data_IF_276018837984
#
_entry.id   IF_276018837984
#
_cell.length_a   1.000
_cell.length_b   1.000
_cell.length_c   1.000
_cell.angle_alpha   90.00
_cell.angle_beta   90.00
_cell.angle_gamma   90.00
#
_symmetry.space_group_name_H-M   'P 1'
#
loop_
_entity.id
_entity.type
_entity.pdbx_description
1 polymer ?
#
# COMPACT_ATOMS: atom_id res chain seq x y z
N UNK A 1 21.57 -23.61 -10.97
CA UNK A 1 21.77 -22.41 -10.54
C UNK A 1 20.62 -21.37 -11.41
N UNK A 2 20.74 -21.26 -12.67
CA UNK A 2 19.60 -20.17 -13.20
C UNK A 2 18.68 -20.26 -13.04
N UNK A 3 17.62 -21.70 -12.85
CA UNK A 3 16.10 -22.03 -11.79
C UNK A 3 16.49 -21.59 -10.68
N UNK A 4 17.49 -22.10 -9.40
CA UNK A 4 16.88 -21.18 -8.29
C UNK A 4 17.09 -19.23 -7.95
N UNK A 5 17.61 -18.70 -9.20
CA UNK A 5 17.66 -17.53 -9.27
C UNK A 5 16.37 -17.47 -9.68
N UNK A 6 15.77 -17.63 -10.82
CA UNK A 6 14.51 -17.62 -10.98
C UNK A 6 13.27 -17.56 -9.96
N UNK A 7 13.63 -18.89 -9.34
CA UNK A 7 12.27 -19.18 -8.68
C UNK A 7 12.27 -17.68 -7.27
N UNK A 8 13.86 -17.58 -6.78
CA UNK A 8 13.85 -16.49 -5.77
C UNK A 8 13.23 -15.35 -6.43
N UNK A 9 13.45 -14.70 -7.42
CA UNK A 9 12.58 -13.61 -8.16
C UNK A 9 11.25 -13.91 -7.76
N UNK A 10 10.48 -14.86 -9.01
CA UNK A 10 8.65 -15.17 -8.41
C UNK A 10 8.72 -15.42 -7.40
N UNK A 11 9.19 -15.63 -6.09
CA UNK A 11 8.69 -15.72 -4.77
C UNK A 11 8.95 -14.52 -4.19
N UNK A 12 10.00 -13.61 -4.51
CA UNK A 12 9.99 -12.40 -3.93
C UNK A 12 9.11 -11.27 -4.60
N UNK A 13 8.81 -11.50 -6.11
CA UNK A 13 8.21 -10.66 -7.06
C UNK A 13 6.22 -11.14 -5.98
N UNK A 14 6.04 -11.98 -5.99
CA UNK A 14 4.86 -12.82 -5.48
C UNK A 14 4.48 -12.35 -3.90
N UNK A 15 5.56 -12.17 -3.12
CA UNK A 15 5.59 -11.69 -1.60
C UNK A 15 5.35 -10.40 -1.54
N UNK A 16 6.10 -9.48 -2.38
CA UNK A 16 6.01 -7.72 -2.85
C UNK A 16 4.54 -7.73 -2.55
N UNK A 17 3.76 -8.44 -4.17
CA UNK A 17 2.68 -8.00 -4.57
C UNK A 17 1.83 -8.42 -3.59
N UNK A 18 1.88 -9.06 -2.71
CA UNK A 18 1.48 -9.39 -1.89
C UNK A 18 0.64 -8.94 -0.52
N UNK A 19 1.80 -8.07 -0.23
CA UNK A 19 2.56 -6.83 0.95
C UNK A 19 1.75 -5.95 0.82
N UNK A 20 2.02 -5.06 -0.39
CA UNK A 20 2.01 -4.55 -1.10
C UNK A 20 -0.05 -3.79 -1.25
N UNK A 21 -0.55 -4.70 -1.57
CA UNK A 21 -1.85 -4.59 -1.16
C UNK A 21 -2.68 -4.74 0.01
N UNK A 22 -1.54 -4.70 1.15
CA UNK A 22 -2.03 -4.90 2.33
C UNK A 22 -2.68 -3.74 2.78
N UNK A 23 -1.73 -2.78 2.39
CA UNK A 23 -1.96 -0.81 2.86
C UNK A 23 -3.44 0.06 2.12
N UNK A 24 -4.06 0.52 2.75
CA UNK A 24 -5.27 1.08 2.45
C UNK A 24 -4.78 2.10 1.12
N UNK A 25 -3.65 2.91 1.15
CA UNK A 25 -3.20 4.22 0.61
C UNK A 25 -2.41 3.69 -1.17
N UNK A 26 -2.35 1.87 -1.48
CA UNK A 26 -2.74 1.13 -2.43
C UNK A 26 -3.55 1.37 -3.80
N UNK A 27 -4.87 1.60 -3.44
CA UNK A 27 -6.05 1.54 -4.58
C UNK A 27 -5.52 3.09 -5.16
N UNK A 28 -5.10 4.19 -4.31
CA UNK A 28 -4.94 5.28 -4.79
C UNK A 28 -3.34 5.79 -5.65
N UNK A 29 -2.58 4.96 -5.26
CA UNK A 29 -1.24 4.84 -5.91
C UNK A 29 -1.74 4.31 -7.27
N UNK A 30 -2.51 2.89 -7.19
CA UNK A 30 -2.86 2.71 -9.07
C UNK A 30 -3.81 3.82 -9.96
N UNK A 31 -4.88 4.61 -9.09
CA UNK A 31 -5.10 5.40 -9.58
C UNK A 31 -4.75 6.92 -10.04
N UNK A 32 -3.67 6.88 -9.28
CA UNK A 32 -2.72 8.13 -9.58
C UNK A 32 -1.89 7.42 -11.06
N UNK A 33 -1.22 6.16 -11.08
CA UNK A 33 -0.51 6.41 -11.94
C UNK A 33 -1.70 5.73 -13.24
N UNK A 34 -3.07 5.56 -13.27
CA UNK A 34 -4.09 5.83 -14.32
C UNK A 34 -4.16 6.73 -14.92
N UNK A 35 -4.20 7.75 -13.87
CA UNK A 35 -4.26 9.61 -14.38
C UNK A 35 -2.94 10.14 -14.79
N UNK A 36 -1.61 9.55 -15.04
CA UNK A 36 -0.61 9.75 -15.37
C UNK A 36 -0.39 8.98 -16.99
N UNK A 37 -0.91 7.94 -16.86
CA UNK A 37 -1.30 7.50 -18.81
C UNK A 37 -2.06 8.69 -19.13
N UNK A 38 -3.52 8.42 -18.49
CA UNK A 38 -4.39 9.16 -19.13
C UNK A 38 -3.83 10.60 -19.90
N UNK A 39 -3.28 11.11 -18.79
CA UNK A 39 -2.31 12.45 -19.20
C UNK A 39 -1.53 12.35 -19.91
N UNK A 40 -0.43 11.42 -20.74
CA UNK A 40 0.78 11.08 -21.16
C UNK A 40 1.88 11.32 -20.76
N UNK A 41 1.80 11.51 -19.33
CA UNK A 41 2.96 11.78 -18.40
C UNK A 41 3.79 10.45 -17.66
N UNK A 42 3.09 9.00 -18.28
CA UNK A 42 4.16 7.92 -18.22
C UNK A 42 3.25 7.10 -19.80
N UNK A 43 4.52 6.72 -20.43
CA UNK A 43 4.74 5.76 -21.41
C UNK A 43 3.96 4.34 -21.16
N UNK A 44 2.65 4.40 -21.81
CA UNK A 44 1.96 3.16 -22.02
C UNK A 44 2.87 1.90 -21.93
N UNK A 45 3.91 1.81 -22.45
CA UNK A 45 5.12 0.69 -22.95
C UNK A 45 5.63 -0.04 -21.39
N UNK A 46 6.26 1.11 -20.53
CA UNK A 46 7.15 1.52 -19.36
C UNK A 46 5.88 0.67 -18.56
N UNK A 47 4.32 1.14 -18.57
CA UNK A 47 3.57 0.25 -17.53
C UNK A 47 2.78 -0.66 -17.85
N UNK A 48 2.27 -0.97 -19.15
CA UNK A 48 1.09 -1.99 -19.06
C UNK A 48 2.07 -3.25 -19.62
N UNK A 49 1.64 -4.02 -19.65
CA UNK A 49 2.54 -5.45 -20.31
C UNK A 49 2.32 -5.26 -21.95
N UNK A 50 3.10 -6.04 -22.80
CA UNK A 50 3.24 -5.82 -23.96
C UNK A 50 2.41 -6.83 -24.66
N UNK A 51 1.12 -7.29 -23.96
CA UNK A 51 -0.15 -8.11 -24.61
C UNK A 51 -0.64 -6.88 -25.21
N UNK A 52 -0.87 -5.78 -24.90
CA UNK A 52 -1.42 -4.31 -25.34
C UNK A 52 -0.97 -3.68 -25.88
N UNK A 53 0.25 -3.81 -26.39
CA UNK A 53 0.96 -3.20 -27.58
C UNK A 53 0.08 -2.23 -28.48
N UNK A 54 -0.06 -3.61 -29.44
CA UNK A 54 -1.16 -3.86 -30.21
C UNK A 54 -2.57 -3.52 -30.27
N UNK A 55 -3.37 -3.40 -29.07
CA UNK A 55 -4.24 -2.75 -28.50
C UNK A 55 -4.71 -2.03 -27.53
N UNK A 56 -3.68 -0.93 -27.56
CA UNK A 56 -3.66 0.14 -26.89
C UNK A 56 -4.27 1.20 -26.97
N UNK A 57 -5.06 1.53 -27.73
CA UNK A 57 -6.45 2.37 -27.45
C UNK A 57 -7.48 1.89 -27.02
N UNK A 58 -7.68 0.50 -27.38
CA UNK A 58 -9.24 -0.49 -26.60
C UNK A 58 -8.77 -0.62 -25.16
N UNK A 59 -7.30 -0.07 -24.71
CA UNK A 59 -7.09 -0.45 -22.89
C UNK A 59 -7.22 0.83 -22.14
N UNK A 60 -6.94 1.87 -23.29
CA UNK A 60 -7.03 2.99 -23.08
C UNK A 60 -8.61 3.77 -22.81
N UNK A 61 -9.60 3.06 -23.48
CA UNK A 61 -10.73 3.20 -23.14
C UNK A 61 -11.57 2.59 -22.08
N UNK A 62 -10.80 1.64 -21.43
CA UNK A 62 -11.05 0.96 -20.19
C UNK A 62 -10.44 2.04 -18.97
N UNK A 63 -10.14 2.72 -19.06
CA UNK A 63 -9.77 3.61 -17.75
C UNK A 63 -10.62 3.98 -16.93
N UNK A 64 -12.07 4.35 -17.62
CA UNK A 64 -12.66 4.60 -16.31
C UNK A 64 -13.57 3.25 -15.64
N UNK A 65 -13.46 2.45 -16.56
CA UNK A 65 -13.86 0.75 -15.34
C UNK A 65 -12.86 0.63 -14.91
N UNK A 66 -11.78 1.01 -14.86
CA UNK A 66 -10.75 0.42 -13.86
C UNK A 66 -10.65 1.45 -13.09
N UNK A 67 -10.76 2.98 -12.91
CA UNK A 67 -11.14 3.49 -12.21
C UNK A 67 -11.76 3.26 -11.26
N UNK A 68 -13.41 3.09 -11.51
CA UNK A 68 -14.40 2.56 -11.12
C UNK A 68 -14.22 1.37 -10.07
N UNK A 69 -13.71 0.26 -10.74
CA UNK A 69 -13.07 -0.87 -9.90
C UNK A 69 -12.28 -0.66 -8.75
N UNK A 70 -11.25 -0.08 -8.88
CA UNK A 70 -10.35 0.74 -7.45
C UNK A 70 -11.25 1.34 -6.83
N UNK A 71 -11.65 2.43 -6.96
CA UNK A 71 -12.81 2.92 -6.13
C UNK A 71 -13.36 2.23 -5.12
N UNK A 72 -14.28 1.09 -5.72
CA UNK A 72 -15.20 -0.19 -4.94
C UNK A 72 -14.49 -0.41 -4.07
N UNK A 73 -13.32 -1.14 -4.69
CA UNK A 73 -12.45 -1.95 -3.77
C UNK A 73 -11.50 -1.02 -2.66
N UNK A 74 -11.06 0.19 -2.75
CA UNK A 74 -11.14 1.05 -1.97
C UNK A 74 -11.59 1.50 -1.07
N UNK A 75 -12.99 1.67 -1.32
CA UNK A 75 -14.73 1.99 -0.60
C UNK A 75 -14.31 0.61 0.85
N UNK A 76 -14.62 -1.25 0.21
CA UNK A 76 -14.48 -2.06 1.08
C UNK A 76 -13.23 -2.33 1.55
N UNK A 77 -12.43 -1.73 1.34
CA UNK A 77 -11.06 -2.23 2.15
C UNK A 77 -11.27 -1.29 3.20
N UNK A 78 -11.75 0.29 3.34
CA UNK A 78 -11.78 1.23 4.55
C UNK A 78 -12.76 0.97 5.04
N UNK A 79 -14.01 0.29 4.55
CA UNK A 79 -14.69 0.35 5.28
C UNK A 79 -14.40 -1.25 6.22
N UNK A 80 -14.05 -2.51 5.70
CA UNK A 80 -13.82 -3.44 6.18
C UNK A 80 -12.92 -3.38 7.48
N UNK A 81 -11.63 -2.55 7.27
CA UNK A 81 -10.65 -2.18 8.19
C UNK A 81 -11.45 -1.49 9.53
N UNK A 82 -12.35 -0.26 8.75
CA UNK A 82 -13.12 0.49 10.04
C UNK A 82 -13.56 -0.19 10.93
N UNK A 83 -14.66 -1.46 10.33
CA UNK A 83 -15.14 -2.22 11.09
C UNK A 83 -14.35 -3.08 12.05
N UNK A 84 -13.32 -3.50 11.75
CA UNK A 84 -12.34 -4.58 12.51
C UNK A 84 -11.71 -3.62 13.38
N UNK A 85 -11.18 -2.47 13.32
CA UNK A 85 -10.68 -1.10 14.15
C UNK A 85 -11.79 -1.22 15.52
N UNK A 86 -12.83 -0.64 14.86
CA UNK A 86 -13.71 -0.79 16.00
C UNK A 86 -14.40 -1.83 16.84
N UNK A 87 -14.14 -3.17 16.16
CA UNK A 87 -14.53 -4.24 16.89
C UNK A 87 -13.11 -4.70 18.44
N UNK A 88 -12.01 -4.59 17.50
CA UNK A 88 -11.05 -4.36 18.43
C UNK A 88 -10.86 -2.84 19.54
N UNK A 89 -11.26 -2.23 18.89
CA UNK A 89 -11.38 -0.84 20.34
C UNK A 89 -12.00 -1.31 21.41
N UNK A 90 -13.24 -2.33 20.98
CA UNK A 90 -15.03 -2.50 21.72
C UNK A 90 -14.65 -4.11 22.34
N UNK A 91 -13.27 -4.85 22.38
CA UNK A 91 -12.91 -6.16 22.60
C UNK A 91 -13.57 -6.84 23.36
N UNK A 92 -14.06 -6.14 24.62
CA UNK A 92 -14.80 -6.73 25.99
C UNK A 92 -16.20 -6.58 25.30
N UNK A 93 -16.68 -6.24 24.26
CA UNK A 93 -18.04 -6.49 23.64
C UNK A 93 -18.13 -6.96 22.66
N UNK A 94 -17.40 -7.30 21.57
CA UNK A 94 -16.75 -7.94 20.54
C UNK A 94 -17.05 -9.28 20.90
N UNK A 95 -17.45 -10.19 20.55
CA UNK A 95 -17.96 -11.81 20.16
C UNK A 95 -16.50 -11.96 19.55
N UNK A 96 -16.00 -13.13 19.79
CA UNK A 96 -14.69 -14.39 18.85
C UNK A 96 -15.51 -14.43 17.42
N UNK A 97 -16.13 -14.76 17.17
CA UNK A 97 -17.07 -14.96 15.80
C UNK A 97 -17.27 -13.52 15.54
N UNK A 98 -17.61 -12.60 15.77
CA UNK A 98 -17.60 -10.67 15.09
C UNK A 98 -16.28 -10.55 14.79
N UNK A 99 -15.44 -10.50 15.57
CA UNK A 99 -13.92 -10.33 15.03
C UNK A 99 -13.45 -11.08 14.38
N UNK A 100 -13.49 -12.77 13.92
CA UNK A 100 -13.06 -13.16 13.06
C UNK A 100 -13.88 -13.25 11.58
N UNK A 101 -15.38 -12.41 11.88
CA UNK A 101 -16.01 -12.18 10.64
C UNK A 101 -15.36 -10.92 9.92
N UNK A 102 -14.79 -10.16 10.87
CA UNK A 102 -14.10 -8.91 10.77
C UNK A 102 -12.74 -8.87 9.93
N UNK A 103 -12.11 -9.86 10.20
CA UNK A 103 -10.68 -10.63 9.62
C UNK A 103 -10.86 -11.10 8.49
N UNK A 104 -12.09 -11.67 8.25
CA UNK A 104 -11.97 -12.41 6.80
C UNK A 104 -12.63 -11.49 5.93
N UNK A 105 -13.24 -10.11 6.29
CA UNK A 105 -14.00 -9.47 5.56
C UNK A 105 -12.82 -8.46 4.92
N UNK A 106 -11.42 -7.91 5.88
CA UNK A 106 -10.38 -7.32 5.35
C UNK A 106 -9.70 -8.30 4.68
N UNK A 107 -9.27 -9.28 4.79
CA UNK A 107 -8.98 -10.28 3.71
C UNK A 107 -9.34 -10.58 2.10
N UNK A 108 -11.15 -10.84 2.06
CA UNK A 108 -11.84 -10.50 1.32
C UNK A 108 -11.61 -9.49 0.72
N UNK A 109 -11.12 -8.38 1.02
CA UNK A 109 -11.35 -6.82 0.49
C UNK A 109 -9.61 -6.66 -0.37
N UNK A 110 -8.72 -7.30 0.67
CA UNK A 110 -7.43 -7.34 0.15
C UNK A 110 -7.13 -8.29 -1.19
N UNK A 111 -7.97 -9.28 -0.96
CA UNK A 111 -8.07 -9.92 -2.39
C UNK A 111 -8.36 -9.76 -3.46
N UNK A 112 -9.55 -9.18 -3.20
CA UNK A 112 -10.12 -8.30 -4.43
C UNK A 112 -8.98 -7.04 -4.84
N UNK A 113 -8.38 -6.72 -4.21
CA UNK A 113 -7.03 -5.62 -4.64
C UNK A 113 -6.27 -5.87 -5.27
N UNK A 114 -6.16 -7.25 -4.87
CA UNK A 114 -4.62 -8.15 -5.73
C UNK A 114 -5.14 -8.61 -7.13
N UNK A 115 -6.42 -8.82 -7.05
CA UNK A 115 -7.25 -9.12 -8.52
C UNK A 115 -7.09 -7.86 -9.23
N UNK A 116 -7.64 -6.88 -8.69
CA UNK A 116 -7.49 -5.33 -9.24
C UNK A 116 -6.59 -5.36 -10.23
N UNK A 117 -5.39 -5.11 -9.42
CA UNK A 117 -4.02 -5.41 -9.46
C UNK A 117 -3.69 -6.03 -11.33
N UNK A 118 -3.83 -7.12 -11.42
CA UNK A 118 -3.60 -8.51 -11.96
C UNK A 118 -4.53 -7.89 -13.61
N UNK A 119 -6.01 -7.43 -13.08
CA UNK A 119 -6.99 -6.95 -13.74
C UNK A 119 -6.12 -5.67 -14.92
N UNK A 120 -5.47 -4.64 -13.98
CA UNK A 120 -5.22 -3.61 -14.33
C UNK A 120 -3.58 -3.78 -15.99
N UNK A 121 -3.17 -5.21 -15.60
CA UNK A 121 -2.02 -5.93 -16.29
C UNK A 121 -0.67 -4.69 -16.12
N UNK A 122 -0.65 -4.09 -14.89
CA UNK A 122 0.78 -3.59 -15.04
C UNK A 122 2.02 -4.46 -15.04
N UNK A 123 3.21 -3.63 -15.39
CA UNK A 123 4.33 -4.88 -15.32
C UNK A 123 5.16 -4.37 -13.70
N UNK A 124 5.81 -5.55 -13.49
CA UNK A 124 5.98 -6.12 -12.45
C UNK A 124 7.68 -4.70 -11.68
N UNK A 125 8.23 -4.20 -12.64
CA UNK A 125 8.50 -2.81 -12.44
C UNK A 125 7.73 -1.56 -12.18
N UNK A 126 6.51 -1.77 -12.55
CA UNK A 126 5.81 -0.51 -11.60
C UNK A 126 5.74 -0.57 -10.42
N UNK A 127 4.89 -1.95 -10.19
CA UNK A 127 4.94 -2.31 -8.62
C UNK A 127 5.87 -1.82 -7.83
N UNK A 128 7.39 -2.05 -8.31
CA UNK A 128 9.10 -1.46 -7.87
C UNK A 128 8.80 0.04 -7.97
N UNK A 129 8.77 0.55 -8.65
CA UNK A 129 8.38 1.79 -8.49
C UNK A 129 7.38 2.58 -7.43
N UNK A 130 6.02 2.11 -7.47
CA UNK A 130 5.23 2.38 -6.65
C UNK A 130 5.48 2.20 -5.18
N UNK A 131 6.36 0.79 -5.28
CA UNK A 131 6.85 0.55 -3.43
C UNK A 131 7.84 1.96 -3.39
N UNK A 132 8.65 2.45 -4.07
CA UNK A 132 9.82 3.29 -4.10
C UNK A 132 9.32 4.52 -3.67
N UNK A 133 7.98 4.77 -4.10
CA UNK A 133 7.50 6.08 -4.04
C UNK A 133 6.57 6.54 -2.74
N UNK A 134 6.06 4.91 -2.19
CA UNK A 134 4.96 4.55 -0.92
C UNK A 134 6.70 4.79 0.28
N UNK A 135 7.38 3.93 0.08
CA UNK A 135 8.71 4.42 1.14
C UNK A 135 9.01 5.97 1.38
N UNK A 136 9.27 6.68 0.11
CA UNK A 136 9.83 8.24 0.22
C UNK A 136 8.59 8.94 0.95
N UNK A 137 7.31 8.45 0.29
CA UNK A 137 6.08 9.69 0.52
C UNK A 137 5.14 9.29 1.35
N UNK A 138 5.15 7.78 2.12
CA UNK A 138 4.55 7.87 3.04
C UNK A 138 5.87 6.83 4.85
N UNK A 139 6.17 6.02 4.18
CA UNK A 139 6.89 5.30 5.30
C UNK A 139 7.75 6.68 5.87
N UNK A 140 8.92 6.41 5.45
CA UNK A 140 10.00 7.67 5.45
C UNK A 140 9.47 9.06 6.95
N UNK A 141 8.08 9.87 5.78
CA UNK A 141 7.22 10.64 6.59
C UNK A 141 7.16 10.08 8.01
N UNK A 142 6.80 8.75 8.00
CA UNK A 142 5.58 8.09 9.13
C UNK A 142 6.55 7.82 10.28
N UNK A 143 7.78 7.11 9.76
CA UNK A 143 9.10 6.64 10.93
C UNK A 143 9.23 8.17 11.59
N UNK A 144 10.20 9.08 10.60
CA UNK A 144 10.41 10.79 11.20
C UNK A 144 9.63 10.87 11.97
N UNK A 145 8.01 11.34 12.12
CA UNK A 145 7.46 12.10 12.65
C UNK A 145 7.03 10.96 14.08
N UNK A 146 7.04 9.87 14.21
CA UNK A 146 6.78 9.09 15.03
C UNK A 146 8.86 9.26 16.01
N UNK A 147 9.63 9.53 15.30
CA UNK A 147 10.71 9.39 16.30
C UNK A 147 11.05 10.98 16.73
N UNK A 148 10.15 11.61 16.03
CA UNK A 148 10.23 13.10 16.47
C UNK A 148 9.02 13.46 17.27
N UNK A 149 7.44 12.64 17.50
CA UNK A 149 7.39 12.52 18.37
C UNK A 149 7.84 12.08 20.00
N UNK A 150 8.65 10.93 19.59
CA UNK A 150 8.75 10.64 20.47
C UNK A 150 10.47 11.41 21.60
N UNK A 151 11.07 12.10 20.93
CA UNK A 151 12.08 13.03 20.96
C UNK A 151 11.52 14.10 21.89
N UNK A 152 9.99 14.65 21.63
CA UNK A 152 9.25 15.85 21.97
C UNK A 152 8.96 15.56 23.55
N UNK A 153 8.39 14.53 22.92
CA UNK A 153 8.02 13.59 24.49
C UNK A 153 8.80 13.53 25.63
N UNK A 154 10.22 13.22 25.50
CA UNK A 154 11.16 13.39 26.72
C UNK A 154 11.59 14.79 26.57
N UNK A 155 11.26 15.74 26.16
CA UNK A 155 11.53 17.22 26.00
C UNK A 155 11.02 17.18 27.56
N UNK A 156 12.11 18.88 28.19
CA UNK A 156 11.07 19.76 29.22
C UNK A 156 9.63 20.24 28.88
N UNK A 157 8.80 20.38 29.19
CA UNK A 157 7.83 21.02 28.91
C UNK A 157 7.96 22.57 28.58
N UNK A 158 7.77 23.21 27.29
CA UNK A 158 7.62 24.58 26.77
C UNK A 158 6.60 25.09 25.94
N UNK A 159 6.38 26.21 25.48
CA UNK A 159 5.16 26.35 24.67
C UNK A 159 5.29 26.24 23.40
N UNK A 160 6.46 26.39 22.81
CA UNK A 160 7.21 26.07 21.88
C UNK A 160 7.38 24.24 21.38
N UNK A 161 7.73 23.29 22.64
CA UNK A 161 7.72 22.21 22.23
C UNK A 161 5.98 21.84 22.32
N UNK A 162 5.14 22.24 23.21
CA UNK A 162 3.85 21.86 23.12
C UNK A 162 3.28 22.14 21.94
N UNK A 163 3.47 23.06 21.11
CA UNK A 163 2.96 23.70 19.52
C UNK A 163 3.39 22.50 18.57
N UNK A 164 4.98 22.41 18.87
CA UNK A 164 5.53 21.49 17.74
C UNK A 164 4.79 19.93 17.85
N UNK A 165 5.04 19.52 19.14
CA UNK A 165 4.47 17.98 19.79
C UNK A 165 3.02 17.63 19.26
N UNK A 166 1.55 19.22 19.07
CA UNK A 166 0.32 19.05 18.50
C UNK A 166 0.95 18.79 16.96
N UNK A 167 1.46 19.77 16.63
CA UNK A 167 1.85 19.65 14.85
C UNK A 167 2.10 18.39 14.35
N UNK A 168 3.10 17.52 15.32
CA UNK A 168 3.50 16.57 15.09
C UNK A 168 2.41 15.56 15.03
N UNK A 169 1.69 15.44 16.18
CA UNK A 169 0.55 14.59 16.65
C UNK A 169 -0.61 14.55 15.46
N UNK A 170 -0.56 16.17 14.71
CA UNK A 170 -1.73 16.14 13.93
C UNK A 170 -1.33 15.19 12.89
N UNK A 171 -0.33 15.39 12.08
CA UNK A 171 0.12 14.87 10.96
C UNK A 171 0.60 13.16 10.75
N UNK A 172 0.68 13.40 12.24
CA UNK A 172 0.80 11.79 12.41
C UNK A 172 -0.83 11.12 11.92
N UNK A 173 -1.54 11.25 12.65
CA UNK A 173 -3.15 11.31 12.48
C UNK A 173 -2.86 11.03 11.54
N UNK A 174 -3.32 12.24 10.89
CA UNK A 174 -3.56 12.03 8.94
C UNK A 174 -2.68 10.64 8.55
N UNK A 175 -1.13 11.02 8.36
CA UNK A 175 -0.95 9.57 7.71
C UNK A 175 -1.25 7.93 8.59
N UNK A 176 -1.63 7.72 9.64
CA UNK A 176 -2.64 6.98 9.96
C UNK A 176 -3.69 6.51 9.65
N UNK A 177 -4.38 7.66 9.40
CA UNK A 177 -5.79 7.31 8.55
C UNK A 177 -5.59 6.37 7.26
N UNK A 178 -4.14 7.08 6.34
CA UNK A 178 -4.07 6.53 5.34
C UNK A 178 -3.29 4.93 5.53
N UNK A 179 -3.16 4.19 6.77
CA UNK A 179 -2.38 3.38 6.46
C UNK A 179 -3.12 1.60 6.71
N UNK A 180 -4.42 1.79 6.75
CA UNK A 180 -5.46 0.78 7.27
C UNK A 180 -5.28 -0.24 7.98
N UNK A 181 -4.05 0.13 9.02
CA UNK A 181 -3.10 -0.63 9.99
C UNK A 181 -2.99 -0.70 11.05
N UNK A 182 -2.41 -0.94 12.37
CA UNK A 182 -2.17 0.07 13.14
C UNK A 182 -0.82 0.03 12.85
N UNK A 183 0.17 1.42 14.30
CA UNK A 183 1.07 1.89 13.24
C UNK A 183 2.29 0.32 13.44
N UNK A 184 2.35 -0.16 14.46
CA UNK A 184 3.39 -1.16 14.44
C UNK A 184 3.12 -2.36 13.83
N UNK A 185 1.99 -2.57 13.03
CA UNK A 185 1.30 -3.94 11.62
C UNK A 185 1.85 -2.70 10.50
N UNK A 186 1.86 -1.82 10.26
CA UNK A 186 2.44 -0.95 9.39
C UNK A 186 3.68 -1.06 9.04
N UNK A 187 4.66 -0.37 10.13
CA UNK A 187 5.83 -0.52 9.90
C UNK A 187 6.62 -2.16 9.99
N UNK A 188 5.52 -2.80 10.38
CA UNK A 188 6.58 -4.86 10.01
C UNK A 188 6.21 -4.94 9.14
N UNK A 189 5.31 -4.48 8.32
CA UNK A 189 4.54 -5.04 6.71
C UNK A 189 5.39 -4.31 5.76
N UNK A 190 5.86 -3.67 6.17
CA UNK A 190 6.68 -2.39 5.10
C UNK A 190 8.21 -2.71 5.23
N UNK A 191 8.36 -2.65 5.92
CA UNK A 191 9.91 -3.23 6.28
C UNK A 191 10.32 -4.63 5.49
N UNK A 192 9.24 -5.77 5.67
CA UNK A 192 9.00 -6.99 5.02
C UNK A 192 9.14 -6.88 3.64
N UNK A 193 8.31 -6.35 3.11
CA UNK A 193 7.78 -5.35 1.86
C UNK A 193 9.55 -5.04 1.01
N UNK A 194 10.17 -4.13 2.03
CA UNK A 194 11.31 -3.48 1.42
C UNK A 194 12.08 -4.91 1.18
N UNK A 195 12.37 -5.49 2.59
CA UNK A 195 13.26 -6.54 2.63
C UNK A 195 13.43 -7.83 1.48
N UNK A 196 11.61 -7.81 1.02
CA UNK A 196 11.32 -8.78 -0.10
C UNK A 196 12.12 -8.04 -1.39
N UNK A 197 11.42 -6.44 -1.88
CA UNK A 197 11.71 -6.20 -2.92
C UNK A 197 13.39 -5.86 -3.00
N UNK A 198 14.01 -5.44 -2.01
CA UNK A 198 16.17 -5.71 -2.21
C UNK A 198 15.97 -7.05 -2.58
N UNK A 199 15.70 -7.89 -2.10
CA UNK A 199 16.25 -9.64 -2.61
C UNK A 199 15.94 -10.22 -3.82
N UNK A 200 14.60 -9.47 -4.35
CA UNK A 200 14.24 -9.85 -5.76
C UNK A 200 15.38 -8.89 -6.82
N UNK A 201 15.85 -7.69 -5.88
CA UNK A 201 16.74 -6.91 -7.23
C UNK A 201 17.87 -7.55 -7.26
N UNK A 202 18.93 -7.94 -6.24
CA UNK A 202 19.94 -8.63 -5.73
C UNK A 202 19.44 -9.49 -6.75
N UNK A 203 19.21 -10.75 -6.93
CA UNK A 203 18.89 -11.76 -7.44
C UNK A 203 18.42 -11.64 -8.47
N UNK A 204 17.74 -10.30 -9.82
CA UNK A 204 18.16 -10.01 -11.05
C UNK A 204 20.11 -9.70 -11.40
N UNK A 205 20.49 -9.14 -10.49
CA UNK A 205 21.69 -8.75 -10.44
C UNK A 205 23.12 -9.90 -10.62
N UNK A 206 22.45 -11.13 -10.43
CA UNK A 206 23.03 -11.86 -10.35
C UNK A 206 23.29 -13.11 -11.54
#
# INVERSE_FOLDING_TARGET
QEVDICQRIEESEAKTKDMFNRFAFTPGMYMGLLDKLEGMQERFDRVVTDKFDDNRDAYMEQLPAFRKMLQNVAQRLNEAQAKLAELQKNRKKATPQQLRGAEKGVQNARNALRQAFLDLNFKQKVLETLCDEAHETIYLPFITLQERQRQLAGERSSKRRDAELAEVRENLEKLKSKLGMSPDEFRKTFEELWASLQRGREAREK
#
